data_IF_472071629433
#
_entry.id   IF_472071629433
#
_cell.length_a   1.000
_cell.length_b   1.000
_cell.length_c   1.000
_cell.angle_alpha   90.00
_cell.angle_beta   90.00
_cell.angle_gamma   90.00
#
_symmetry.space_group_name_H-M   'P 1'
#
loop_
_entity.id
_entity.type
_entity.pdbx_description
1 polymer ?
#
# COMPACT_ATOMS: atom_id res chain seq x y z
N UNK A 1 -27.71 10.31 -3.24
CA UNK A 1 -26.68 9.92 -4.11
C UNK A 1 -25.82 9.76 -3.16
N UNK A 2 -24.84 9.17 -4.03
CA UNK A 2 -23.83 8.48 -3.42
C UNK A 2 -22.32 9.37 -4.31
N UNK A 3 -22.03 10.57 -3.76
CA UNK A 3 -20.50 10.90 -4.50
C UNK A 3 -19.46 10.44 -4.49
N UNK A 4 -18.57 10.16 -5.33
CA UNK A 4 -17.63 9.68 -5.06
C UNK A 4 -16.47 10.70 -5.01
N UNK A 5 -15.57 10.43 -4.07
CA UNK A 5 -14.18 11.15 -4.13
C UNK A 5 -13.67 12.35 -5.50
N UNK A 6 -13.57 12.99 -5.55
CA UNK A 6 -12.90 13.83 -6.34
C UNK A 6 -11.35 13.68 -6.94
N UNK A 7 -11.57 13.24 -7.96
CA UNK A 7 -10.26 13.28 -7.94
C UNK A 7 -9.65 14.03 -9.71
N UNK A 8 -8.51 14.50 -9.52
CA UNK A 8 -7.68 14.73 -10.39
C UNK A 8 -6.52 14.05 -11.25
N UNK A 9 -6.66 14.37 -12.63
CA UNK A 9 -5.37 14.00 -13.46
C UNK A 9 -4.42 15.01 -13.27
N UNK A 10 -3.28 14.57 -12.94
CA UNK A 10 -1.99 15.51 -13.04
C UNK A 10 -1.04 15.09 -14.15
N UNK A 11 -0.32 15.83 -14.50
CA UNK A 11 0.66 15.86 -15.65
C UNK A 11 1.77 14.46 -14.98
N UNK A 12 2.53 14.08 -14.99
CA UNK A 12 3.92 13.28 -14.61
C UNK A 12 4.78 14.17 -15.13
N UNK A 13 5.55 14.73 -13.23
CA UNK A 13 6.57 15.24 -12.70
C UNK A 13 7.65 14.14 -13.03
N UNK A 14 8.97 14.69 -13.15
CA UNK A 14 9.97 14.44 -13.10
C UNK A 14 10.54 13.95 -11.50
N UNK A 15 10.53 13.22 -10.49
CA UNK A 15 10.76 12.80 -9.22
C UNK A 15 12.14 12.68 -8.71
N UNK A 16 12.93 12.64 -9.82
CA UNK A 16 14.54 12.44 -9.77
C UNK A 16 14.75 11.14 -8.70
N UNK A 17 14.04 10.16 -8.74
CA UNK A 17 14.23 8.75 -7.91
C UNK A 17 15.13 7.93 -8.53
N UNK A 18 15.98 7.77 -8.18
CA UNK A 18 16.99 6.50 -8.57
C UNK A 18 16.83 4.89 -7.85
N UNK A 19 16.00 4.04 -8.20
CA UNK A 19 15.20 2.71 -7.78
C UNK A 19 16.68 1.75 -8.61
N UNK A 20 16.84 1.17 -7.92
CA UNK A 20 18.27 0.00 -8.53
C UNK A 20 17.67 -1.01 -9.27
N UNK A 21 16.15 -1.49 -8.41
CA UNK A 21 15.23 -2.39 -9.13
C UNK A 21 14.69 -2.36 -9.93
N UNK A 22 14.70 -2.52 -10.83
CA UNK A 22 12.91 -2.86 -11.73
C UNK A 22 11.40 -2.82 -11.16
N UNK A 23 11.28 -3.92 -10.29
CA UNK A 23 10.26 -3.95 -9.48
C UNK A 23 10.38 -3.53 -8.14
N UNK A 24 9.57 -2.55 -7.98
CA UNK A 24 9.54 -2.06 -6.37
C UNK A 24 7.98 -1.93 -6.50
N UNK A 25 7.96 -2.24 -4.83
CA UNK A 25 6.23 -2.02 -4.30
C UNK A 25 6.90 -0.45 -3.27
N UNK A 26 5.08 -0.28 -3.24
CA UNK A 26 5.28 1.25 -2.50
C UNK A 26 4.06 0.50 -1.34
N UNK A 27 4.93 1.78 0.18
CA UNK A 27 4.28 2.15 0.95
C UNK A 27 4.06 3.36 1.12
N UNK A 28 2.53 3.84 1.21
CA UNK A 28 2.24 5.50 1.37
C UNK A 28 1.45 5.58 3.05
N UNK A 29 2.09 5.91 3.79
CA UNK A 29 1.58 5.99 5.27
C UNK A 29 2.73 6.76 6.12
N UNK A 30 1.48 7.50 7.21
CA UNK A 30 2.03 7.99 8.61
C UNK A 30 2.67 7.01 9.39
N UNK A 31 3.78 6.85 9.96
CA UNK A 31 4.49 5.86 11.11
C UNK A 31 3.63 6.02 12.28
N UNK A 32 2.59 5.43 12.55
CA UNK A 32 1.57 5.40 13.72
C UNK A 32 1.03 3.86 13.75
N UNK A 33 0.74 3.69 15.10
CA UNK A 33 0.32 2.40 15.46
C UNK A 33 -0.91 1.94 14.65
N UNK A 34 -1.89 2.57 14.27
CA UNK A 34 -2.52 1.98 13.24
C UNK A 34 -2.54 1.40 11.94
N UNK A 35 -1.21 2.28 11.15
CA UNK A 35 -1.01 1.63 9.92
C UNK A 35 -0.01 0.78 9.93
N UNK A 36 0.45 -0.28 11.19
CA UNK A 36 1.13 -1.14 11.16
C UNK A 36 2.32 -1.05 10.53
N UNK A 37 2.94 -0.55 9.81
CA UNK A 37 4.36 0.12 9.03
C UNK A 37 5.08 -0.79 9.02
N UNK A 38 5.70 -1.22 10.80
CA UNK A 38 6.67 -1.67 11.05
C UNK A 38 6.59 -3.34 10.26
N UNK A 39 5.12 -3.86 10.63
CA UNK A 39 5.14 -5.41 10.28
C UNK A 39 5.02 -5.44 8.76
N UNK A 40 4.65 -4.16 8.60
CA UNK A 40 4.50 -3.90 6.72
C UNK A 40 6.25 -3.87 6.14
N UNK A 41 6.85 -3.19 6.95
CA UNK A 41 8.31 -2.87 6.34
C UNK A 41 8.95 -4.73 6.79
N UNK A 42 8.93 -5.09 7.55
CA UNK A 42 9.68 -6.45 8.04
C UNK A 42 9.48 -7.46 7.68
N UNK A 43 7.99 -7.81 7.38
CA UNK A 43 7.41 -9.08 6.79
C UNK A 43 7.94 -9.03 5.31
N UNK A 44 8.18 -7.74 4.55
CA UNK A 44 8.27 -7.83 3.72
C UNK A 44 9.66 -7.72 3.16
N UNK A 45 10.61 -7.31 3.96
CA UNK A 45 11.92 -7.69 3.97
C UNK A 45 11.97 -9.34 4.21
N UNK A 46 11.79 -10.05 4.84
CA UNK A 46 11.83 -11.34 5.28
C UNK A 46 11.39 -12.02 4.50
N UNK A 47 10.36 -11.49 3.57
CA UNK A 47 9.98 -12.54 2.33
C UNK A 47 10.65 -12.16 0.92
N UNK A 48 11.39 -10.73 0.67
CA UNK A 48 12.55 -10.86 -0.16
C UNK A 48 13.91 -10.66 0.08
N UNK A 49 14.28 -10.60 1.57
CA UNK A 49 15.84 -10.93 1.50
C UNK A 49 16.67 -11.07 0.55
N UNK A 50 16.49 -11.93 0.06
CA UNK A 50 17.66 -12.97 -0.81
C UNK A 50 16.75 -12.49 -2.44
N UNK A 51 16.41 -11.81 -2.76
CA UNK A 51 15.92 -11.14 -4.04
C UNK A 51 16.01 -9.54 -4.33
N UNK A 52 16.63 -9.41 -5.82
CA UNK A 52 16.99 -8.12 -6.49
C UNK A 52 15.21 -7.72 -6.35
N UNK A 53 14.63 -6.94 -5.57
CA UNK A 53 13.58 -5.91 -5.44
C UNK A 53 13.49 -4.88 -4.55
N UNK A 54 12.64 -3.92 -4.62
CA UNK A 54 12.81 -2.82 -3.93
C UNK A 54 11.38 -2.69 -3.46
N UNK A 55 11.82 -1.50 -1.79
CA UNK A 55 10.15 -1.21 -1.53
C UNK A 55 10.79 0.06 -1.31
N UNK A 56 9.84 1.36 -1.79
CA UNK A 56 10.28 2.57 -1.76
C UNK A 56 8.59 2.49 -0.72
N UNK A 57 9.56 3.29 0.75
CA UNK A 57 8.80 3.55 1.60
C UNK A 57 8.32 5.21 2.30
N UNK A 58 7.11 5.84 2.01
CA UNK A 58 6.84 7.46 1.69
C UNK A 58 6.33 7.34 2.91
N UNK A 59 6.48 8.28 4.01
CA UNK A 59 6.79 8.06 5.35
C UNK A 59 6.78 9.43 5.95
N UNK A 60 6.12 9.88 7.21
CA UNK A 60 7.10 10.57 8.44
C UNK A 60 6.38 9.86 9.79
N UNK A 61 7.02 10.01 10.81
CA UNK A 61 6.53 9.99 12.06
C UNK A 61 5.33 10.71 12.63
N UNK A 62 5.37 12.17 12.14
CA UNK A 62 4.28 13.58 13.14
C UNK A 62 4.26 14.36 11.66
N UNK A 63 5.77 14.86 11.55
CA UNK A 63 5.97 16.39 10.93
C UNK A 63 6.79 15.79 9.62
N UNK A 64 6.97 16.96 8.49
CA UNK A 64 8.11 16.68 7.68
C UNK A 64 9.42 17.64 8.05
N UNK A 65 9.28 17.79 9.42
CA UNK A 65 11.03 18.55 9.54
C UNK A 65 12.44 17.70 9.83
N UNK A 66 13.19 18.05 9.65
CA UNK A 66 14.40 17.61 9.35
C UNK A 66 14.69 16.62 10.74
N UNK A 67 14.26 16.87 11.47
CA UNK A 67 14.89 15.98 12.70
C UNK A 67 13.55 15.19 12.66
N UNK A 68 12.03 15.46 12.20
CA UNK A 68 11.17 13.48 11.90
C UNK A 68 12.05 12.80 11.25
N UNK A 69 12.71 13.45 10.38
CA UNK A 69 13.58 12.47 9.02
C UNK A 69 14.48 11.98 9.76
N UNK A 70 15.42 12.33 10.49
CA UNK A 70 16.59 11.83 10.75
C UNK A 70 15.64 10.54 11.99
N UNK A 71 14.49 10.61 12.70
CA UNK A 71 14.45 9.74 13.50
C UNK A 71 13.57 8.97 12.57
N UNK A 72 12.65 9.07 11.88
CA UNK A 72 12.09 8.22 10.88
C UNK A 72 13.50 7.26 10.20
N UNK A 73 14.65 7.93 10.11
CA UNK A 73 15.53 6.88 8.86
C UNK A 73 16.08 6.33 9.91
N UNK A 74 16.52 6.62 11.61
CA UNK A 74 16.60 5.84 12.29
C UNK A 74 15.93 4.67 12.73
N UNK A 75 14.83 5.20 12.55
CA UNK A 75 13.80 3.09 13.16
C UNK A 75 13.26 2.41 11.73
N UNK A 76 14.03 3.74 10.65
CA UNK A 76 13.91 1.95 9.64
C UNK A 76 15.17 1.72 9.70
N UNK A 77 16.36 2.27 9.65
CA UNK A 77 17.67 1.29 10.18
C UNK A 77 17.59 0.60 11.11
N UNK A 78 16.87 0.72 12.09
CA UNK A 78 16.75 -0.28 13.35
C UNK A 78 16.49 -1.71 12.86
N UNK A 79 14.93 -1.36 12.04
CA UNK A 79 14.29 -2.46 11.63
C UNK A 79 15.09 -3.31 10.63
N UNK A 80 15.80 -2.40 9.57
CA UNK A 80 16.85 -3.26 8.74
C UNK A 80 18.09 -4.26 9.22
N UNK A 81 18.66 -3.52 10.32
CA UNK A 81 19.69 -4.06 11.13
C UNK A 81 19.90 -5.69 11.39
N UNK A 82 18.79 -6.08 11.20
CA UNK A 82 18.09 -7.35 11.54
C UNK A 82 18.77 -8.39 10.20
N UNK A 83 18.95 -7.67 9.25
CA UNK A 83 19.03 -8.36 7.50
C UNK A 83 20.19 -7.56 6.77
N UNK A 84 22.03 -7.48 7.22
CA UNK A 84 22.84 -6.94 7.24
C UNK A 84 22.87 -7.51 5.44
N UNK A 85 22.77 -8.53 5.36
CA UNK A 85 23.12 -9.49 4.22
C UNK A 85 21.96 -9.47 2.96
N UNK A 86 20.74 -8.33 3.25
CA UNK A 86 19.81 -8.34 2.19
C UNK A 86 20.42 -7.86 1.07
N UNK A 87 19.50 -8.86 -0.04
CA UNK A 87 19.80 -8.27 -1.47
C UNK A 87 18.82 -7.40 -1.76
N UNK A 88 17.55 -7.46 -1.46
CA UNK A 88 16.77 -6.43 -1.40
C UNK A 88 16.60 -4.97 -0.80
N UNK A 89 16.37 -4.15 -1.89
CA UNK A 89 16.27 -2.36 -1.25
C UNK A 89 15.41 -2.10 -0.57
N UNK A 90 15.81 -0.91 0.41
CA UNK A 90 14.35 -0.32 0.72
C UNK A 90 14.77 1.14 1.32
N UNK A 91 13.95 2.32 0.06
CA UNK A 91 14.27 3.65 -0.17
C UNK A 91 13.52 4.17 0.49
N UNK A 92 13.69 5.44 1.70
CA UNK A 92 12.66 6.09 2.05
C UNK A 92 12.65 8.33 1.87
N UNK A 93 10.92 7.63 1.14
CA UNK A 93 10.70 9.14 1.01
C UNK A 93 10.32 9.56 1.95
N UNK A 94 11.08 10.74 2.38
CA UNK A 94 10.03 11.79 3.86
C UNK A 94 9.64 12.95 3.43
N UNK A 95 8.48 13.23 3.99
CA UNK A 95 8.48 14.61 3.87
C UNK A 95 6.94 14.63 3.00
N UNK A 96 6.83 15.95 3.06
CA UNK A 96 5.70 16.46 1.92
C UNK A 96 5.89 16.30 0.26
N UNK A 97 5.01 15.70 -0.36
CA UNK A 97 4.97 15.64 -1.83
C UNK A 97 3.55 16.43 -2.41
N UNK A 98 3.82 17.12 -3.67
CA UNK A 98 3.03 18.06 -4.42
C UNK A 98 1.82 16.67 -4.55
N UNK A 99 0.75 17.18 -5.09
CA UNK A 99 -0.27 16.53 -5.65
C UNK A 99 0.20 15.37 -6.83
N UNK A 100 1.09 16.53 -7.60
CA UNK A 100 1.37 16.19 -9.39
C UNK A 100 2.97 14.76 -8.74
N UNK A 101 3.50 15.22 -7.61
CA UNK A 101 4.33 14.13 -7.53
C UNK A 101 4.34 12.92 -6.77
N UNK A 102 2.84 12.75 -6.28
CA UNK A 102 2.29 11.74 -5.58
C UNK A 102 1.79 11.05 -7.01
N UNK A 103 0.62 11.93 -7.75
CA UNK A 103 0.52 11.11 -8.97
C UNK A 103 1.74 10.18 -9.80
N UNK A 104 2.90 11.00 -9.91
CA UNK A 104 3.96 10.50 -10.44
C UNK A 104 4.44 9.14 -9.95
N UNK A 105 4.36 9.69 -8.55
CA UNK A 105 5.17 8.32 -7.96
C UNK A 105 4.00 7.07 -8.00
N UNK A 106 2.77 7.53 -7.94
CA UNK A 106 2.04 6.28 -8.38
C UNK A 106 2.34 5.29 -9.48
N UNK A 107 2.27 6.28 -10.09
CA UNK A 107 2.42 5.78 -12.01
C UNK A 107 3.97 5.39 -12.18
N UNK A 108 4.68 5.58 -11.16
CA UNK A 108 6.41 5.47 -11.86
C UNK A 108 6.56 4.23 -12.73
N UNK A 109 7.74 3.77 -13.65
CA UNK A 109 7.32 2.65 -14.37
C UNK A 109 7.87 1.50 -13.88
N UNK A 110 9.28 2.12 -12.53
CA UNK A 110 9.49 0.70 -11.84
C UNK A 110 8.85 0.27 -10.10
N UNK A 111 7.25 1.06 -10.21
CA UNK A 111 6.77 0.51 -9.16
C UNK A 111 5.98 -0.13 -9.50
N UNK A 112 5.58 -1.27 -9.03
CA UNK A 112 4.74 -2.01 -9.38
C UNK A 112 3.57 -2.53 -8.77
N UNK A 113 3.33 -2.10 -7.12
CA UNK A 113 2.60 -2.99 -6.21
C UNK A 113 2.50 -1.63 -5.04
N UNK A 114 1.04 -1.13 -4.56
CA UNK A 114 1.25 -0.29 -3.43
C UNK A 114 0.83 -1.56 -2.55
N UNK A 115 1.68 -1.91 -1.13
CA UNK A 115 1.42 -2.58 -0.12
C UNK A 115 0.66 -1.63 1.43
N UNK A 116 -0.57 -2.26 1.64
CA UNK A 116 -0.55 -1.76 3.36
C UNK A 116 -1.22 -2.86 4.30
N UNK A 117 -0.82 -2.90 5.54
CA UNK A 117 -1.75 -3.50 6.19
C UNK A 117 -1.92 -2.84 7.33
N UNK A 118 -2.90 -1.78 6.90
CA UNK A 118 -3.13 -0.81 8.19
C UNK A 118 -4.52 -1.77 8.52
N UNK A 119 -4.73 -1.01 10.02
CA UNK A 119 -5.87 -1.82 10.83
C UNK A 119 -6.83 -1.28 10.94
N UNK A 120 -7.05 -0.42 9.99
CA UNK A 120 -8.39 0.34 9.26
C UNK A 120 -7.93 1.90 8.82
N UNK A 121 -8.89 1.63 8.06
CA UNK A 121 -9.31 3.44 7.19
C UNK A 121 -10.27 4.13 7.25
N UNK A 122 -11.27 4.99 7.14
CA UNK A 122 -11.96 5.66 7.12
C UNK A 122 -12.55 5.34 5.71
N UNK A 123 -11.29 5.85 4.35
CA UNK A 123 -11.70 5.32 3.03
C UNK A 123 -10.20 5.08 2.43
N UNK A 124 -9.37 5.22 3.08
CA UNK A 124 -7.81 4.42 2.41
C UNK A 124 -7.26 5.51 1.23
N UNK A 125 -7.36 7.06 1.05
CA UNK A 125 -6.64 7.81 0.11
C UNK A 125 -5.38 7.40 -0.58
N UNK A 126 -4.40 6.87 0.29
CA UNK A 126 -3.19 6.21 -0.79
C UNK A 126 -3.33 5.24 -1.70
N UNK A 127 -5.03 4.53 -1.19
CA UNK A 127 -4.71 3.13 -1.88
C UNK A 127 -5.29 3.59 -2.69
N UNK A 128 -6.99 4.45 -2.46
CA UNK A 128 -7.15 5.18 -3.58
C UNK A 128 -6.43 5.81 -4.83
N UNK A 129 -5.71 6.53 -5.05
CA UNK A 129 -4.85 7.41 -5.40
C UNK A 129 -4.24 6.46 -6.54
N UNK A 130 -3.56 5.50 -5.91
CA UNK A 130 -2.79 4.37 -6.53
C UNK A 130 -3.53 3.23 -7.41
N UNK A 131 -4.70 3.23 -7.20
CA UNK A 131 -5.73 2.56 -7.54
C UNK A 131 -5.94 3.50 -9.50
N UNK A 132 -6.27 4.55 -8.62
CA UNK A 132 -6.31 5.47 -9.24
C UNK A 132 -5.35 6.18 -10.77
N UNK A 133 -4.63 5.68 -10.59
CA UNK A 133 -3.20 6.03 -11.16
C UNK A 133 -2.75 4.17 -11.47
N UNK A 134 -3.88 3.10 -11.49
CA UNK A 134 -3.51 1.94 -11.92
C UNK A 134 -2.83 1.11 -11.79
N UNK A 135 -2.29 1.43 -10.53
CA UNK A 135 -1.42 0.27 -9.55
C UNK A 135 -1.93 -0.44 -8.63
N UNK A 136 -1.11 -1.66 -8.66
CA UNK A 136 -2.09 -2.94 -8.57
C UNK A 136 -1.91 -2.87 -6.70
N UNK A 137 -2.81 -3.39 -6.09
CA UNK A 137 -3.28 -3.22 -4.66
C UNK A 137 -2.91 -4.36 -3.75
N UNK A 138 -1.98 -4.50 -2.83
CA UNK A 138 -2.27 -5.58 -1.83
C UNK A 138 -2.70 -5.19 -0.29
N UNK A 139 -4.11 -5.44 0.11
CA UNK A 139 -4.50 -5.14 1.62
C UNK A 139 -5.21 -5.91 2.05
N UNK A 140 -5.97 -5.86 3.21
CA UNK A 140 -6.41 -6.69 4.31
C UNK A 140 -7.89 -5.93 3.27
N UNK A 141 -8.75 -7.83 3.29
CA UNK A 141 -10.54 -7.11 2.72
C UNK A 141 -10.85 -6.60 4.46
N UNK A 142 -10.85 -5.32 4.74
CA UNK A 142 -11.07 -4.90 5.74
C UNK A 142 -11.51 -3.18 5.55
N UNK A 143 -12.25 -2.70 6.69
CA UNK A 143 -12.32 -1.18 6.36
C UNK A 143 -12.74 -0.50 4.73
N UNK A 144 -12.70 0.89 5.14
CA UNK A 144 -13.10 1.93 4.17
C UNK A 144 -12.43 1.60 2.58
N UNK A 145 -11.60 0.90 2.47
CA UNK A 145 -10.78 0.65 0.52
C UNK A 145 -11.24 0.13 0.35
N UNK A 146 -12.72 -0.98 0.71
CA UNK A 146 -13.29 -1.96 -0.10
C UNK A 146 -13.95 -0.96 -1.21
N UNK A 147 -14.51 -0.19 -0.41
CA UNK A 147 -15.77 0.68 -1.36
C UNK A 147 -15.35 1.02 -3.25
N UNK A 148 -14.35 0.95 -3.11
CA UNK A 148 -13.36 1.42 -4.44
C UNK A 148 -12.53 -0.03 -5.11
N UNK A 149 -12.25 -0.52 -4.16
CA UNK A 149 -11.30 -2.19 -4.48
C UNK A 149 -12.27 -3.14 -5.05
N UNK A 150 -13.52 -3.28 -5.04
CA UNK A 150 -14.73 -3.98 -5.74
C UNK A 150 -15.40 -3.13 -6.64
N UNK A 151 -15.10 -3.57 -7.85
CA UNK A 151 -15.37 -2.80 -9.22
C UNK A 151 -16.74 -3.88 -10.22
N UNK A 152 -17.42 -3.34 -10.64
CA UNK A 152 -18.02 -3.79 -11.84
C UNK A 152 -17.65 -3.34 -12.63
N UNK A 153 -16.43 -5.26 -13.30
CA UNK A 153 -15.87 -5.49 -14.04
C UNK A 153 -16.35 -6.37 -15.05
N UNK A 154 -16.48 -5.97 -16.24
CA UNK A 154 -16.77 -6.45 -17.58
C UNK A 154 -15.92 -7.61 -18.10
N UNK A 155 -16.25 -8.87 -18.41
CA UNK A 155 -15.81 -10.01 -18.70
C UNK A 155 -16.57 -10.41 -20.06
N UNK A 156 -15.72 -11.33 -20.93
CA UNK A 156 -16.58 -12.01 -21.86
C UNK A 156 -16.67 -13.35 -21.33
N UNK A 157 -18.15 -13.56 -21.23
CA UNK A 157 -18.38 -15.39 -20.99
C UNK A 157 -19.81 -15.91 -21.89
N UNK A 158 -18.63 -16.69 -22.74
CA UNK A 158 -19.68 -17.62 -23.70
C UNK A 158 -19.98 -16.97 -24.66
N UNK A 159 -19.28 -15.35 -24.88
CA UNK A 159 -19.15 -14.86 -26.14
C UNK A 159 -20.15 -13.94 -25.86
N UNK A 160 -20.90 -13.55 -24.89
CA UNK A 160 -21.52 -12.55 -24.35
C UNK A 160 -20.76 -11.27 -23.02
N UNK A 161 -20.92 -10.12 -23.17
CA UNK A 161 -20.21 -9.87 -22.15
C UNK A 161 -21.31 -9.39 -20.96
N UNK A 162 -20.42 -10.01 -19.90
CA UNK A 162 -21.31 -10.30 -18.50
C UNK A 162 -20.29 -9.16 -17.37
N UNK A 163 -21.26 -8.44 -16.65
CA UNK A 163 -20.40 -7.47 -16.16
C UNK A 163 -20.87 -8.39 -14.23
N UNK A 164 -19.53 -8.37 -13.54
CA UNK A 164 -19.83 -8.93 -12.37
C UNK A 164 -19.34 -7.95 -11.10
N UNK A 165 -19.58 -7.80 -9.85
CA UNK A 165 -18.67 -7.27 -9.44
C UNK A 165 -17.47 -7.73 -8.81
N UNK A 166 -16.24 -7.55 -8.58
CA UNK A 166 -15.01 -8.21 -8.63
C UNK A 166 -14.13 -7.67 -7.48
N UNK A 167 -13.45 -8.61 -6.78
CA UNK A 167 -12.55 -7.79 -6.16
C UNK A 167 -11.28 -7.12 -7.07
N UNK A 168 -10.67 -6.44 -7.66
CA UNK A 168 -9.68 -5.79 -7.67
C UNK A 168 -8.51 -5.65 -7.33
N UNK A 169 -7.80 -6.11 -6.04
CA UNK A 169 -6.89 -6.38 -5.45
C UNK A 169 -6.50 -7.55 -4.94
N UNK A 170 -5.13 -7.30 -4.41
CA UNK A 170 -4.88 -9.02 -3.80
C UNK A 170 -5.30 -8.83 -1.94
N UNK A 171 -5.98 -9.21 -1.69
CA UNK A 171 -6.41 -9.92 -0.50
C UNK A 171 -5.79 -10.36 1.15
N UNK A 172 -5.34 -9.77 1.67
CA UNK A 172 -4.59 -10.43 2.76
C UNK A 172 -5.48 -10.60 3.96
N UNK A 173 -5.52 -12.31 4.18
CA UNK A 173 -6.36 -12.40 5.06
C UNK A 173 -5.55 -11.66 6.76
N UNK A 174 -7.05 -11.93 7.82
CA UNK A 174 -6.82 -10.98 9.15
C UNK A 174 -7.62 -12.03 9.76
N UNK A 175 -7.81 -10.97 11.38
CA UNK A 175 -8.65 -11.20 12.00
C UNK A 175 -8.92 -10.02 13.36
N UNK A 176 -9.70 -10.09 13.67
CA UNK A 176 -10.18 -8.63 14.36
C UNK A 176 -9.82 -9.00 15.98
N UNK A 177 -8.79 -7.87 16.39
CA UNK A 177 -8.39 -8.29 17.46
C UNK A 177 -9.00 -6.92 18.48
N UNK A 178 -8.87 -6.89 19.87
CA UNK A 178 -8.91 -5.24 20.29
C UNK A 178 -7.78 -4.40 20.17
N UNK A 179 -8.26 -3.41 20.26
CA UNK A 179 -7.23 -2.17 19.91
C UNK A 179 -5.73 -2.87 20.99
N UNK A 180 -4.67 -1.94 20.34
CA UNK A 180 -3.65 -2.58 21.33
C UNK A 180 -3.70 -1.04 22.30
N UNK A 181 -3.08 -1.30 23.55
CA UNK A 181 -3.54 -0.17 24.36
C UNK A 181 -2.73 1.14 24.23
N UNK A 182 -1.52 1.11 23.85
CA UNK A 182 -1.17 2.22 23.20
C UNK A 182 -1.49 3.05 22.12
N UNK A 183 -2.72 2.67 21.16
CA UNK A 183 -3.40 3.29 20.43
C UNK A 183 -4.45 3.66 20.99
N UNK A 184 -5.06 3.49 22.11
CA UNK A 184 -6.23 3.99 22.68
C UNK A 184 -6.05 5.50 22.44
N UNK A 185 -7.37 6.11 22.08
CA UNK A 185 -7.07 7.71 22.46
C UNK A 185 -9.18 7.81 22.87
N UNK A 186 -9.21 8.37 24.14
CA UNK A 186 -10.63 8.28 24.82
C UNK A 186 -11.19 9.44 23.63
N UNK A 187 -12.58 8.93 23.51
CA UNK A 187 -13.74 9.58 22.60
C UNK A 187 -13.00 9.67 21.10
N UNK A 188 -11.91 9.06 20.88
CA UNK A 188 -11.72 9.06 19.16
C UNK A 188 -11.39 7.39 18.84
N UNK A 189 -10.94 6.62 19.59
CA UNK A 189 -10.73 5.40 19.53
C UNK A 189 -10.64 4.23 21.27
N UNK A 190 -12.00 4.01 21.13
CA UNK A 190 -12.03 3.21 22.66
C UNK A 190 -11.71 1.89 22.78
N UNK A 191 -11.09 1.47 24.12
CA UNK A 191 -10.34 0.41 23.92
C UNK A 191 -11.49 -0.96 23.49
N UNK A 192 -12.34 -0.71 23.86
CA UNK A 192 -13.67 -2.04 23.60
C UNK A 192 -13.57 -1.64 21.89
N UNK A 193 -13.11 -1.10 20.85
CA UNK A 193 -13.21 -0.87 19.43
C UNK A 193 -12.07 -2.25 19.27
N UNK A 194 -12.38 -3.17 17.80
CA UNK A 194 -11.62 -4.11 17.20
C UNK A 194 -10.68 -3.14 16.24
N UNK A 195 -9.38 -3.77 15.86
CA UNK A 195 -9.09 -3.23 14.89
C UNK A 195 -8.30 -4.98 13.90
N UNK A 196 -8.45 -4.55 12.59
CA UNK A 196 -7.88 -5.75 11.38
C UNK A 196 -6.17 -5.81 11.72
N UNK A 197 -6.43 -7.29 12.11
CA UNK A 197 -4.54 -7.79 12.37
C UNK A 197 -4.63 -8.79 10.89
N UNK A 198 -3.79 -7.99 10.35
CA UNK A 198 -2.91 -8.84 9.09
C UNK A 198 -2.14 -9.98 8.94
N UNK A 199 -2.38 -11.30 8.67
CA UNK A 199 -2.11 -12.78 9.01
C UNK A 199 -0.58 -12.44 8.07
N UNK A 200 -0.03 -12.50 8.38
CA UNK A 200 1.75 -12.72 8.09
C UNK A 200 1.61 -13.57 6.79
N UNK A 201 1.63 -14.75 7.16
CA UNK A 201 1.71 -15.73 5.51
C UNK A 201 1.04 -15.59 4.57
N UNK A 202 -0.51 -15.10 4.78
CA UNK A 202 -1.31 -14.22 3.84
C UNK A 202 -0.92 -13.34 3.03
N UNK A 203 0.19 -12.39 3.65
CA UNK A 203 0.74 -11.26 3.28
C UNK A 203 2.17 -11.52 2.16
N UNK A 204 2.80 -12.46 2.72
CA UNK A 204 4.15 -13.03 2.19
C UNK A 204 4.02 -13.75 1.40
N UNK A 205 2.62 -14.63 1.03
CA UNK A 205 1.94 -15.06 0.08
C UNK A 205 1.25 -14.05 -1.19
N UNK A 206 0.94 -12.95 -0.69
CA UNK A 206 0.33 -12.16 -2.19
C UNK A 206 1.34 -11.32 -2.11
N UNK A 207 2.55 -10.73 -2.00
CA UNK A 207 3.65 -10.33 -2.00
C UNK A 207 4.42 -11.26 -2.82
N UNK A 208 4.84 -12.38 -2.99
CA UNK A 208 5.33 -13.76 -3.48
C UNK A 208 4.42 -13.74 -4.60
N UNK A 209 2.88 -13.45 -4.78
CA UNK A 209 2.06 -13.89 -5.99
C UNK A 209 2.23 -12.27 -7.25
N UNK A 210 2.14 -11.75 -6.19
CA UNK A 210 2.20 -10.26 -7.18
C UNK A 210 3.95 -9.93 -7.81
N UNK A 211 4.89 -10.40 -7.71
CA UNK A 211 5.96 -10.24 -7.72
C UNK A 211 6.10 -11.26 -9.44
N UNK A 212 5.40 -12.84 -8.84
CA UNK A 212 5.31 -13.89 -10.08
C UNK A 212 4.80 -13.59 -11.17
N UNK A 213 3.41 -13.15 -10.77
CA UNK A 213 2.16 -13.08 -11.51
C UNK A 213 1.63 -11.43 -11.89
N UNK A 214 3.10 -10.68 -12.17
CA UNK A 214 2.80 -9.13 -12.20
C UNK A 214 1.69 -8.98 -13.31
N UNK A 215 2.34 -9.36 -14.51
CA UNK A 215 1.58 -9.25 -15.82
C UNK A 215 0.33 -9.91 -16.11
N UNK A 216 0.24 -11.01 -15.15
CA UNK A 216 -1.57 -11.30 -15.10
C UNK A 216 -2.36 -10.18 -14.16
N UNK A 217 -1.86 -9.76 -12.98
CA UNK A 217 -2.64 -9.10 -11.85
C UNK A 217 -2.34 -7.53 -12.62
N UNK A 218 -1.63 -6.62 -13.51
CA UNK A 218 -2.15 -5.25 -13.73
C UNK A 218 -2.95 -5.35 -14.54
N UNK A 219 -3.82 -6.06 -15.94
CA UNK A 219 -4.26 -5.77 -16.25
C UNK A 219 -5.82 -5.39 -15.76
N UNK A 220 -6.39 -6.15 -14.40
CA UNK A 220 -7.26 -5.81 -13.51
C UNK A 220 -6.96 -4.70 -12.93
N UNK A 221 -5.99 -3.90 -12.66
CA UNK A 221 -5.83 -2.70 -11.89
C UNK A 221 -6.09 -1.70 -13.11
N UNK A 222 -6.00 -1.66 -14.14
CA UNK A 222 -5.96 -1.17 -15.39
C UNK A 222 -7.95 -0.83 -15.33
N UNK A 223 -8.31 -2.16 -15.29
CA UNK A 223 -9.78 -2.04 -15.58
C UNK A 223 -10.43 -1.16 -14.31
N UNK A 224 -9.74 -1.57 -13.31
CA UNK A 224 -10.30 -0.95 -11.57
C UNK A 224 -10.21 0.76 -12.32
N UNK A 225 -9.04 1.46 -12.61
CA UNK A 225 -8.68 2.36 -12.75
C UNK A 225 -9.64 3.40 -14.07
N UNK A 226 -9.97 2.30 -14.56
CA UNK A 226 -10.52 3.05 -15.54
C UNK A 226 -12.54 2.94 -14.97
N UNK A 227 -12.85 2.29 -14.21
CA UNK A 227 -13.77 2.18 -13.72
C UNK A 227 -13.99 3.51 -13.02
N UNK A 228 -12.94 4.22 -11.87
CA UNK A 228 -12.87 5.02 -10.68
C UNK A 228 -12.91 6.38 -11.88
#
# INVERSE_FOLDING_TARGET
>A
DVVHYPVRNYDNVDLNIELEHDFNYLVVSQWGPRKNIENTIRWWVEEFKDNEVGLVVKTNLVKTSQVDREFTKARLQMLLAAYPDRKCNVYLIHGNMKPEEMSSLYSHPKIKCIVSLTHGEGFGLPLFEAAYNGLPVIAPDWSGHKDFLYAPIATKSKGKKVTKIRNCFLKVDYTLKPVQPEAVWDGVINADSQWCFADEKSYKKQLRNMFIEYDRRKPLAIKLQKYL
#
